data_IF_247132915382
#
_entry.id   IF_247132915382
#
_cell.length_a   1.000
_cell.length_b   1.000
_cell.length_c   1.000
_cell.angle_alpha   90.00
_cell.angle_beta   90.00
_cell.angle_gamma   90.00
#
_symmetry.space_group_name_H-M   'P 1'
#
loop_
_entity.id
_entity.type
_entity.pdbx_description
1 polymer ?
#
# COMPACT_ATOMS: atom_id res chain seq x y z
N UNK A 1 -3.97 6.60 -3.32
CA UNK A 1 -3.73 5.39 -3.18
C UNK A 1 -2.88 5.53 -4.95
N UNK A 2 -4.29 5.11 -5.45
CA UNK A 2 -4.28 5.10 -7.06
C UNK A 2 -2.78 6.05 -7.54
N UNK A 3 -3.50 7.29 -7.26
CA UNK A 3 -2.64 8.40 -7.74
C UNK A 3 -1.11 8.68 -7.72
N UNK A 4 -0.63 8.06 -6.51
CA UNK A 4 0.60 7.96 -5.75
C UNK A 4 1.46 6.89 -6.66
N UNK A 5 0.25 5.96 -7.04
CA UNK A 5 1.30 4.50 -7.50
C UNK A 5 1.34 5.03 -8.94
N UNK A 6 0.61 5.61 -9.49
CA UNK A 6 0.48 5.80 -10.83
C UNK A 6 1.83 6.38 -11.36
N UNK A 7 2.18 7.98 -10.64
CA UNK A 7 2.83 8.67 -10.80
C UNK A 7 4.10 8.35 -10.41
N UNK A 8 4.76 7.25 -9.31
CA UNK A 8 5.95 6.78 -9.05
C UNK A 8 6.44 5.72 -10.22
N UNK A 9 4.82 4.89 -10.99
CA UNK A 9 5.08 4.11 -11.51
C UNK A 9 5.44 4.88 -12.74
N UNK A 10 5.50 5.85 -13.76
CA UNK A 10 5.41 7.14 -14.56
C UNK A 10 6.72 7.23 -14.18
N UNK A 11 7.46 7.74 -13.41
CA UNK A 11 8.59 8.15 -12.55
C UNK A 11 9.87 7.10 -12.89
N UNK A 12 9.35 5.76 -12.32
CA UNK A 12 10.46 4.76 -12.52
C UNK A 12 10.56 4.54 -14.15
N UNK A 13 9.75 4.15 -14.90
CA UNK A 13 9.49 3.89 -16.43
C UNK A 13 10.36 4.86 -17.11
N UNK A 14 9.57 6.44 -16.84
CA UNK A 14 11.13 7.39 -17.45
C UNK A 14 12.45 7.54 -17.18
N UNK A 15 12.83 7.20 -16.08
CA UNK A 15 14.08 7.06 -15.62
C UNK A 15 14.84 6.12 -16.27
N UNK A 16 14.20 4.76 -16.76
CA UNK A 16 14.40 3.22 -17.33
C UNK A 16 14.43 3.76 -18.76
N UNK A 17 13.61 4.37 -19.02
CA UNK A 17 13.82 4.88 -20.89
C UNK A 17 14.65 6.03 -20.75
N UNK A 18 14.88 7.10 -20.14
CA UNK A 18 15.80 8.05 -20.16
C UNK A 18 17.54 7.55 -20.19
N UNK A 19 17.71 6.53 -19.22
CA UNK A 19 18.85 5.97 -19.20
C UNK A 19 19.33 5.17 -20.63
N UNK A 20 18.14 4.47 -21.16
CA UNK A 20 18.09 3.54 -22.15
C UNK A 20 18.48 4.33 -23.58
N UNK A 21 18.16 5.61 -23.40
CA UNK A 21 17.99 6.27 -24.58
C UNK A 21 19.46 7.11 -24.65
N UNK A 22 19.79 7.21 -23.39
CA UNK A 22 21.62 7.64 -23.32
C UNK A 22 22.73 6.54 -23.93
N UNK A 23 22.30 5.55 -23.23
CA UNK A 23 22.79 4.01 -23.56
C UNK A 23 22.74 4.28 -25.35
N UNK A 24 21.61 4.53 -26.38
CA UNK A 24 21.26 3.80 -26.86
C UNK A 24 22.05 5.99 -28.17
N UNK A 25 22.21 6.88 -27.23
CA UNK A 25 22.97 7.80 -28.04
C UNK A 25 24.20 7.19 -28.12
N UNK A 26 24.34 6.93 -26.62
CA UNK A 26 26.32 6.46 -26.36
C UNK A 26 26.86 5.69 -28.19
N UNK A 27 25.46 4.74 -28.24
CA UNK A 27 26.13 3.62 -29.02
C UNK A 27 26.86 4.19 -30.47
N UNK A 28 26.07 5.30 -31.35
CA UNK A 28 26.69 6.14 -32.20
C UNK A 28 27.70 6.59 -32.33
N UNK A 29 28.28 7.11 -30.82
CA UNK A 29 29.38 7.16 -30.94
C UNK A 29 30.79 6.26 -30.87
N UNK A 30 30.53 5.07 -30.53
CA UNK A 30 31.39 4.03 -30.93
C UNK A 30 31.16 3.02 -32.06
N UNK A 31 31.53 3.25 -32.57
CA UNK A 31 31.18 2.83 -34.06
C UNK A 31 31.91 1.11 -34.02
N UNK A 32 32.29 0.79 -33.18
CA UNK A 32 33.40 -0.92 -33.47
C UNK A 32 32.09 -1.41 -32.42
N UNK A 33 31.22 -1.09 -31.49
CA UNK A 33 30.48 -1.81 -30.86
C UNK A 33 29.08 -1.17 -30.73
N UNK A 34 28.82 -0.33 -31.94
CA UNK A 34 27.38 0.46 -32.17
C UNK A 34 26.44 -0.50 -32.16
N UNK A 35 26.32 -1.39 -32.71
CA UNK A 35 25.33 -2.52 -32.85
C UNK A 35 24.95 -3.70 -31.33
N UNK A 36 25.84 -4.15 -30.85
CA UNK A 36 26.19 -4.55 -29.36
C UNK A 36 25.56 -3.93 -28.22
N UNK A 37 25.99 -2.29 -28.07
CA UNK A 37 25.55 -1.02 -27.15
C UNK A 37 24.09 -0.58 -27.54
N UNK A 38 23.38 -0.99 -29.15
CA UNK A 38 21.81 -0.44 -29.45
C UNK A 38 20.94 -1.56 -29.41
N UNK A 39 21.74 -2.87 -29.05
CA UNK A 39 21.17 -4.21 -28.66
C UNK A 39 20.84 -4.46 -27.15
N UNK A 40 21.77 -3.85 -26.86
CA UNK A 40 21.51 -3.99 -25.16
C UNK A 40 20.66 -2.55 -24.78
N UNK A 41 20.39 -1.73 -25.27
CA UNK A 41 19.52 -0.33 -25.24
C UNK A 41 18.11 -1.41 -25.29
N UNK A 42 17.90 -1.73 -26.60
CA UNK A 42 16.59 -2.32 -26.80
C UNK A 42 16.49 -4.17 -26.23
N UNK A 43 17.05 -3.98 -25.53
CA UNK A 43 16.95 -5.43 -24.52
C UNK A 43 16.51 -5.30 -22.91
N UNK A 44 17.25 -4.43 -22.47
CA UNK A 44 17.00 -2.91 -21.27
C UNK A 44 15.82 -2.82 -21.63
N UNK A 45 15.21 -1.90 -22.78
CA UNK A 45 13.51 -1.24 -22.64
C UNK A 45 12.64 -2.65 -22.76
N UNK A 46 12.82 -3.60 -23.69
CA UNK A 46 12.19 -4.92 -23.80
C UNK A 46 12.06 -5.31 -22.04
N UNK A 47 12.97 -5.48 -21.49
CA UNK A 47 13.09 -6.58 -20.31
C UNK A 47 12.46 -5.49 -18.98
N UNK A 48 12.97 -4.23 -18.79
CA UNK A 48 12.57 -3.49 -17.42
C UNK A 48 11.42 -3.14 -17.65
N UNK A 49 10.76 -2.35 -19.24
CA UNK A 49 9.84 -1.63 -19.50
C UNK A 49 8.99 -2.65 -20.10
N UNK A 50 8.56 -3.37 -21.24
CA UNK A 50 7.69 -3.43 -21.39
C UNK A 50 7.21 -4.61 -21.10
N UNK A 51 7.97 -5.51 -20.73
CA UNK A 51 7.69 -7.04 -20.63
C UNK A 51 6.93 -6.72 -18.87
N UNK A 52 7.45 -6.18 -17.84
CA UNK A 52 6.70 -6.03 -16.87
C UNK A 52 5.64 -4.96 -16.69
N UNK A 53 5.51 -4.67 -17.56
CA UNK A 53 4.26 -3.55 -17.52
C UNK A 53 2.93 -4.30 -18.87
N UNK A 54 3.38 -5.07 -19.76
CA UNK A 54 2.62 -6.02 -20.16
C UNK A 54 2.15 -7.53 -18.76
N UNK A 55 3.09 -7.93 -17.85
CA UNK A 55 3.10 -9.07 -16.99
C UNK A 55 1.39 -8.32 -15.44
N UNK A 56 2.13 -6.58 -15.26
CA UNK A 56 1.57 -6.25 -14.55
C UNK A 56 -0.04 -6.28 -15.22
N UNK A 57 -0.68 -5.78 -16.29
CA UNK A 57 -1.51 -5.51 -17.12
C UNK A 57 -2.13 -7.05 -16.78
N UNK A 58 -1.46 -7.88 -17.40
CA UNK A 58 -2.64 -9.53 -16.78
C UNK A 58 -2.56 -9.74 -16.01
N UNK A 59 -1.74 -9.57 -14.57
CA UNK A 59 -2.74 -9.70 -13.63
C UNK A 59 -3.41 -9.05 -13.00
N UNK A 60 -3.48 -7.76 -13.57
CA UNK A 60 -4.95 -7.01 -13.53
C UNK A 60 -5.96 -7.25 -14.30
N UNK A 61 -5.94 -8.01 -14.90
CA UNK A 61 -6.98 -8.55 -15.62
C UNK A 61 -7.30 -10.50 -15.46
N UNK A 62 -6.39 -11.06 -15.13
CA UNK A 62 -6.53 -12.42 -13.90
C UNK A 62 -5.10 -12.41 -13.63
N UNK A 63 -5.42 -12.51 -11.62
CA UNK A 63 -4.33 -12.65 -10.85
C UNK A 63 -3.74 -13.90 -11.00
N UNK A 64 -4.58 -14.86 -11.49
CA UNK A 64 -3.76 -16.41 -11.17
C UNK A 64 -3.43 -16.62 -12.46
N UNK A 65 -2.90 -15.60 -13.19
CA UNK A 65 -2.16 -15.90 -14.38
C UNK A 65 -0.70 -16.05 -14.22
N UNK A 66 -0.33 -15.94 -13.14
CA UNK A 66 1.12 -16.22 -12.50
C UNK A 66 1.44 -16.55 -11.13
N UNK A 67 1.87 -17.82 -10.78
CA UNK A 67 2.60 -18.12 -9.30
C UNK A 67 3.91 -17.53 -9.34
N UNK A 68 4.17 -17.02 -8.01
CA UNK A 68 5.09 -16.70 -7.33
C UNK A 68 6.18 -17.36 -6.30
N UNK A 69 6.87 -18.08 -6.46
CA UNK A 69 7.69 -18.71 -5.87
C UNK A 69 8.50 -18.36 -4.65
N UNK A 70 8.73 -17.12 -4.18
CA UNK A 70 9.34 -16.70 -3.64
C UNK A 70 8.59 -16.29 -2.36
N UNK A 71 8.87 -16.63 -0.80
CA UNK A 71 8.72 -15.70 0.71
C UNK A 71 8.40 -14.81 0.53
N UNK A 72 9.04 -13.78 0.04
CA UNK A 72 8.76 -12.41 -0.51
C UNK A 72 7.47 -11.92 -0.63
N UNK A 73 6.89 -12.83 -1.72
CA UNK A 73 5.22 -12.44 -2.19
C UNK A 73 4.47 -12.69 -1.15
N UNK A 74 4.44 -13.87 -0.30
CA UNK A 74 3.95 -13.95 1.15
C UNK A 74 3.82 -13.43 1.94
N UNK A 75 5.55 -12.98 2.68
CA UNK A 75 5.88 -12.28 3.38
C UNK A 75 5.17 -10.52 3.39
N UNK A 76 5.35 -10.24 1.96
CA UNK A 76 4.99 -8.72 2.02
C UNK A 76 3.67 -8.82 2.07
N UNK A 77 2.99 -9.44 1.72
CA UNK A 77 1.40 -9.78 1.78
C UNK A 77 0.91 -9.72 3.34
N UNK A 78 1.57 -10.85 3.79
CA UNK A 78 1.58 -11.23 5.09
C UNK A 78 1.51 -10.08 6.05
N UNK A 79 2.50 -9.02 5.97
CA UNK A 79 3.36 -7.98 6.57
C UNK A 79 1.82 -6.80 6.36
N UNK A 80 1.34 -6.86 5.39
CA UNK A 80 0.07 -6.09 5.33
C UNK A 80 -0.89 -6.01 5.98
N UNK A 81 -1.27 -7.72 5.66
CA UNK A 81 -2.33 -8.42 6.58
C UNK A 81 -1.86 -8.11 7.43
N UNK A 82 -1.13 -8.35 8.89
CA UNK A 82 -1.11 -8.37 9.84
C UNK A 82 -0.77 -7.21 10.62
N UNK A 83 -0.41 -6.12 9.63
CA UNK A 83 -0.26 -4.60 10.26
C UNK A 83 -2.19 -4.26 10.19
N UNK A 84 -2.68 -4.52 9.01
CA UNK A 84 -3.98 -4.26 9.31
C UNK A 84 -4.99 -5.23 10.34
N UNK A 85 -4.28 -6.28 10.37
CA UNK A 85 -5.09 -7.59 11.56
C UNK A 85 -4.57 -6.60 12.99
N UNK A 86 -3.77 -6.31 13.20
CA UNK A 86 -3.20 -5.88 14.58
C UNK A 86 -4.46 -4.54 14.77
N UNK A 87 -3.99 -3.36 13.07
CA UNK A 87 -4.86 -1.87 13.75
C UNK A 87 -6.59 -2.59 13.43
N UNK A 88 -7.06 -3.04 13.20
CA UNK A 88 -8.34 -3.43 13.31
C UNK A 88 -8.91 -4.78 14.92
N UNK A 89 -8.10 -5.07 15.30
CA UNK A 89 -7.92 -6.48 15.94
C UNK A 89 -9.00 -6.05 17.41
N UNK A 90 -9.15 -4.68 18.06
CA UNK A 90 -9.68 -3.77 19.19
C UNK A 90 -10.51 -3.20 19.01
N UNK A 91 -11.25 -2.97 17.28
CA UNK A 91 -11.97 -2.22 16.95
C UNK A 91 -13.50 -2.92 17.37
N UNK A 92 -13.62 -4.32 16.84
CA UNK A 92 -14.65 -4.69 17.73
C UNK A 92 -15.57 -5.10 19.22
N UNK A 93 -14.28 -4.70 19.91
CA UNK A 93 -14.69 -4.79 21.30
C UNK A 93 -14.62 -3.20 21.82
N UNK A 94 -13.99 -2.11 21.24
CA UNK A 94 -14.44 -1.26 21.73
C UNK A 94 -15.75 -0.84 21.03
N UNK A 95 -16.34 -1.14 19.84
CA UNK A 95 -17.55 -1.03 19.33
C UNK A 95 -19.00 -1.37 20.75
N UNK A 96 -18.39 -2.69 20.68
CA UNK A 96 -19.33 -3.60 22.19
C UNK A 96 -19.16 -2.70 23.12
N UNK A 97 -18.26 -2.33 23.48
CA UNK A 97 -18.13 -1.89 24.79
C UNK A 97 -19.15 -0.13 24.58
N UNK A 98 -18.78 0.47 23.75
CA UNK A 98 -19.40 1.98 23.23
C UNK A 98 -20.85 1.60 23.64
N UNK A 99 -21.29 0.17 22.36
CA UNK A 99 -22.73 -0.28 22.62
C UNK A 99 -23.20 -0.18 23.62
N UNK A 100 -22.74 -1.06 24.91
CA UNK A 100 -22.64 -1.28 26.31
C UNK A 100 -23.11 -0.33 26.77
N UNK A 101 -21.78 0.68 26.90
CA UNK A 101 -22.17 2.16 27.74
C UNK A 101 -23.53 3.19 27.33
N UNK A 102 -24.02 3.13 25.82
CA UNK A 102 -24.70 3.61 24.97
C UNK A 102 -26.17 2.80 25.76
N UNK A 103 -26.44 1.63 25.99
CA UNK A 103 -27.38 0.70 26.37
C UNK A 103 -27.83 0.90 28.27
N UNK A 104 -26.13 0.97 29.06
CA UNK A 104 -26.47 1.17 30.37
C UNK A 104 -26.68 2.22 30.76
N UNK A 105 -26.54 3.32 30.04
CA UNK A 105 -27.11 4.80 30.33
C UNK A 105 -28.10 5.55 29.47
N UNK A 106 -29.29 4.71 28.72
CA UNK A 106 -30.22 5.25 27.80
C UNK A 106 -30.92 5.78 28.48
N UNK A 107 -31.11 6.04 29.52
CA UNK A 107 -32.00 7.31 30.56
C UNK A 107 -31.78 8.69 30.19
N UNK A 108 -30.16 8.96 30.26
CA UNK A 108 -29.26 9.96 30.04
C UNK A 108 -28.76 10.42 28.41
N UNK A 109 -28.85 9.26 27.43
CA UNK A 109 -28.67 9.76 26.18
C UNK A 109 -28.94 11.00 25.82
N UNK A 110 -30.16 11.59 26.18
CA UNK A 110 -30.91 12.67 25.82
C UNK A 110 -30.33 14.17 26.12
N UNK A 111 -29.39 13.83 27.70
CA UNK A 111 -28.95 15.01 28.54
C UNK A 111 -28.01 15.52 27.59
N UNK A 112 -27.80 16.84 27.28
CA UNK A 112 -27.08 17.43 26.47
C UNK A 112 -25.37 17.69 26.96
N UNK A 113 -24.59 17.97 26.61
CA UNK A 113 -23.33 18.21 27.38
C UNK A 113 -22.77 18.93 28.49
N UNK A 114 -23.46 20.34 28.13
CA UNK A 114 -23.58 21.11 29.22
C UNK A 114 -24.55 20.65 30.43
N UNK A 115 -25.68 19.96 30.53
CA UNK A 115 -26.18 19.23 31.44
C UNK A 115 -25.15 18.13 32.37
N UNK A 116 -24.78 17.67 31.48
CA UNK A 116 -23.21 16.64 32.25
C UNK A 116 -22.48 17.07 32.77
N UNK A 117 -22.13 18.48 32.53
CA UNK A 117 -20.99 19.72 33.37
C UNK A 117 -21.15 18.89 35.21
N UNK A 118 -22.62 18.94 35.34
CA UNK A 118 -22.67 18.44 36.72
C UNK A 118 -22.79 16.90 37.06
N UNK A 119 -21.87 16.14 37.81
CA UNK A 119 -21.76 14.95 37.87
C UNK A 119 -23.12 13.80 37.72
N UNK A 120 -23.59 13.26 36.19
CA UNK A 120 -24.56 12.72 36.80
C UNK A 120 -24.39 11.00 36.86
N UNK A 121 -25.39 10.60 38.03
CA UNK A 121 -25.29 9.17 38.14
C UNK A 121 -26.29 8.32 37.40
N UNK A 122 -25.81 7.40 37.14
CA UNK A 122 -27.08 6.08 36.34
C UNK A 122 -26.12 5.11 37.26
N UNK A 123 -27.18 3.80 36.76
CA UNK A 123 -26.76 2.91 37.81
C UNK A 123 -25.58 2.13 37.55
N UNK A 124 -25.14 2.13 36.77
CA UNK A 124 -23.68 1.63 36.72
C UNK A 124 -22.41 2.62 36.38
N UNK A 125 -22.55 3.75 35.97
CA UNK A 125 -21.42 4.73 35.63
C UNK A 125 -22.05 6.19 36.36
N UNK A 126 -20.73 6.94 36.44
CA UNK A 126 -20.82 8.58 36.97
C UNK A 126 -20.36 8.97 35.91
N UNK A 127 -21.02 9.98 34.90
CA UNK A 127 -20.33 10.87 34.13
C UNK A 127 -20.47 12.14 34.31
N UNK A 128 -19.59 13.27 33.51
CA UNK A 128 -18.83 14.33 33.53
C UNK A 128 -18.41 14.61 32.27
N UNK A 129 -18.94 16.27 31.69
CA UNK A 129 -18.34 16.80 30.70
C UNK A 129 -17.72 17.96 31.34
N UNK A 130 -16.43 18.36 30.98
CA UNK A 130 -15.94 19.59 31.03
C UNK A 130 -15.33 20.36 29.91
N UNK A 131 -15.49 21.41 30.04
CA UNK A 131 -15.47 21.97 28.47
C UNK A 131 -14.07 23.37 28.99
N UNK A 132 -12.85 23.07 27.95
CA UNK A 132 -11.74 24.15 27.82
C UNK A 132 -12.11 24.53 26.59
N UNK A 133 -10.93 25.49 26.70
CA UNK A 133 -10.74 26.45 25.52
C UNK A 133 -9.57 25.73 25.19
N UNK A 134 -9.93 25.39 23.29
CA UNK A 134 -8.71 24.49 22.42
C UNK A 134 -7.56 25.41 21.32
N UNK A 135 -6.81 26.11 21.80
CA UNK A 135 -5.57 26.73 20.57
C UNK A 135 -4.94 25.87 20.06
N UNK A 136 -4.63 25.90 18.70
CA UNK A 136 -4.90 26.67 17.63
C UNK A 136 -6.00 26.59 16.85
N UNK A 137 -6.90 27.71 16.27
CA UNK A 137 -8.03 27.37 15.60
C UNK A 137 -9.33 28.06 16.65
N UNK A 138 -9.37 28.76 17.46
CA UNK A 138 -10.41 29.18 18.45
C UNK A 138 -11.77 28.69 18.38
N UNK A 139 -11.47 27.07 18.89
CA UNK A 139 -12.72 26.60 19.25
C UNK A 139 -12.64 25.40 20.33
N UNK A 140 -13.73 25.56 20.67
CA UNK A 140 -13.88 25.06 22.32
C UNK A 140 -13.89 23.16 22.07
N UNK A 141 -13.63 22.45 23.44
CA UNK A 141 -13.38 21.45 23.52
C UNK A 141 -14.27 20.98 24.41
N UNK A 142 -15.02 19.94 24.37
CA UNK A 142 -16.21 19.18 25.31
C UNK A 142 -15.02 17.69 25.51
N UNK A 143 -14.74 17.64 27.39
CA UNK A 143 -14.09 16.57 27.18
C UNK A 143 -15.56 15.37 28.01
N UNK A 144 -15.70 14.19 27.72
CA UNK A 144 -16.73 13.55 28.32
C UNK A 144 -16.10 12.46 29.09
N UNK A 145 -15.74 12.05 30.34
CA UNK A 145 -15.43 11.32 30.95
C UNK A 145 -16.35 10.87 31.88
N UNK A 146 -16.53 9.36 31.44
CA UNK A 146 -17.22 7.73 31.92
C UNK A 146 -17.00 6.70 33.06
N UNK A 147 -16.86 7.25 34.42
CA UNK A 147 -16.24 6.55 35.54
C UNK A 147 -17.12 5.29 36.46
N UNK A 148 -16.78 4.01 36.41
CA UNK A 148 -17.51 3.26 37.15
C UNK A 148 -17.75 3.85 38.73
N UNK A 149 -18.80 2.88 39.06
CA UNK A 149 -19.34 3.43 40.44
C UNK A 149 -18.13 3.42 41.39
N UNK A 150 -16.75 3.01 41.37
CA UNK A 150 -16.31 2.97 42.40
C UNK A 150 -14.94 4.16 41.77
N UNK A 151 -15.34 4.79 40.98
CA UNK A 151 -14.54 5.97 40.88
C UNK A 151 -13.20 5.73 39.51
N UNK A 152 -13.11 4.67 38.99
CA UNK A 152 -12.20 4.31 37.79
C UNK A 152 -12.72 4.90 36.87
N UNK A 153 -12.23 5.47 36.06
CA UNK A 153 -11.91 6.06 34.81
C UNK A 153 -12.02 5.07 33.71
N UNK A 154 -13.36 4.67 33.27
CA UNK A 154 -13.61 3.36 31.67
C UNK A 154 -13.74 4.31 30.66
N UNK A 155 -13.72 5.78 30.47
CA UNK A 155 -13.24 6.16 29.20
C UNK A 155 -13.50 7.66 29.25
N UNK A 156 -12.82 8.29 28.09
CA UNK A 156 -13.00 9.68 28.16
C UNK A 156 -13.21 9.63 26.52
N UNK A 157 -13.57 10.71 26.37
CA UNK A 157 -14.19 11.54 24.72
C UNK A 157 -14.10 12.49 24.82
N UNK A 158 -13.31 13.37 23.83
CA UNK A 158 -13.26 14.39 22.65
C UNK A 158 -13.56 15.01 21.79
N UNK A 159 -14.18 15.89 22.17
CA UNK A 159 -15.44 17.29 21.07
C UNK A 159 -14.92 18.53 20.67
N UNK A 160 -14.54 18.69 19.54
CA UNK A 160 -14.31 19.74 18.99
C UNK A 160 -15.46 20.87 18.61
N UNK A 161 -15.47 21.83 18.83
CA UNK A 161 -16.44 22.56 18.01
C UNK A 161 -16.93 24.34 18.78
N UNK A 162 -17.99 24.89 18.41
CA UNK A 162 -18.62 25.86 18.79
C UNK A 162 -18.72 26.33 19.93
N UNK A 163 -18.88 26.62 20.80
CA UNK A 163 -19.47 26.51 22.27
C UNK A 163 -20.95 26.37 22.47
N UNK A 164 -21.48 26.89 21.85
CA UNK A 164 -22.76 26.56 21.59
C UNK A 164 -23.84 25.52 21.42
N UNK A 165 -22.57 24.29 20.08
CA UNK A 165 -23.04 23.46 19.60
C UNK A 165 -22.49 22.35 21.00
N UNK A 166 -21.34 22.77 21.24
CA UNK A 166 -20.81 20.99 22.19
C UNK A 166 -22.01 21.26 23.57
N UNK A 167 -22.39 22.70 24.05
CA UNK A 167 -23.27 22.74 25.15
C UNK A 167 -24.85 22.08 24.75
N UNK A 168 -24.87 22.37 23.87
CA UNK A 168 -26.22 21.34 22.73
C UNK A 168 -26.06 19.70 22.18
N UNK A 169 -25.11 19.55 22.10
CA UNK A 169 -24.50 18.13 21.88
C UNK A 169 -25.33 17.45 22.98
N UNK A 170 -26.08 16.12 21.98
CA UNK A 170 -26.46 15.20 23.06
C UNK A 170 -25.24 14.30 23.48
N UNK A 171 -25.48 13.47 24.77
CA UNK A 171 -24.31 12.46 25.32
C UNK A 171 -24.37 11.18 24.33
N UNK A 172 -26.08 10.65 23.79
CA UNK A 172 -25.91 9.56 22.71
C UNK A 172 -25.82 10.40 21.38
N UNK A 173 -25.82 11.55 21.15
CA UNK A 173 -24.85 11.33 19.38
C UNK A 173 -23.19 11.76 19.49
N UNK A 174 -22.64 11.40 20.32
CA UNK A 174 -21.36 11.34 21.04
C UNK A 174 -20.65 10.14 20.59
N UNK A 175 -21.66 9.09 21.37
CA UNK A 175 -21.64 7.79 21.17
C UNK A 175 -21.78 6.93 19.93
N UNK A 176 -22.63 7.36 19.84
CA UNK A 176 -23.28 6.82 18.41
C UNK A 176 -22.62 7.68 16.73
N UNK A 177 -21.69 8.83 17.23
CA UNK A 177 -20.71 8.93 15.85
C UNK A 177 -19.06 8.73 16.36
N UNK A 178 -19.22 7.87 17.42
CA UNK A 178 -18.00 7.22 17.24
C UNK A 178 -18.19 6.00 17.42
N UNK A 179 -19.41 5.30 17.64
CA UNK A 179 -19.59 4.15 17.12
C UNK A 179 -19.71 3.78 15.41
N UNK A 180 -20.27 4.87 14.91
CA UNK A 180 -20.03 5.03 13.38
C UNK A 180 -18.81 4.86 12.77
N UNK A 181 -17.94 6.38 13.44
CA UNK A 181 -16.67 6.05 12.99
C UNK A 181 -15.80 4.73 13.03
N UNK A 182 -15.99 4.01 14.10
CA UNK A 182 -14.98 2.71 14.41
C UNK A 182 -15.96 1.71 13.37
N UNK A 183 -17.21 1.68 12.92
CA UNK A 183 -17.89 1.29 11.96
C UNK A 183 -17.53 1.08 10.82
N UNK A 184 -17.23 2.43 10.47
CA UNK A 184 -16.81 2.75 9.38
C UNK A 184 -15.29 2.36 8.78
N UNK A 185 -14.84 2.53 9.85
CA UNK A 185 -13.05 2.36 10.11
C UNK A 185 -12.81 0.86 9.69
N UNK A 186 -13.50 -0.24 10.76
CA UNK A 186 -13.84 -1.72 10.38
C UNK A 186 -14.04 -1.99 8.82
N UNK A 187 -14.64 -1.59 8.34
CA UNK A 187 -15.34 -1.48 6.87
C UNK A 187 -14.23 -1.22 5.83
N UNK A 188 -13.85 0.25 6.18
CA UNK A 188 -12.78 0.60 5.29
C UNK A 188 -11.22 -0.74 5.36
N UNK A 189 -10.80 -1.58 6.42
CA UNK A 189 -10.13 -2.75 6.99
C UNK A 189 -10.80 -3.60 5.71
N UNK A 190 -11.98 -4.30 6.37
CA UNK A 190 -12.96 -5.32 5.35
C UNK A 190 -12.59 -5.33 4.10
N UNK A 191 -12.77 -3.83 3.76
CA UNK A 191 -12.88 -3.78 2.44
C UNK A 191 -11.37 -3.76 1.76
N UNK A 192 -10.27 -3.32 2.68
CA UNK A 192 -8.98 -3.48 2.16
C UNK A 192 -8.55 -4.55 1.80
N UNK A 193 -8.70 -5.39 3.02
CA UNK A 193 -8.25 -6.79 2.90
C UNK A 193 -9.20 -7.67 1.48
N UNK A 194 -10.69 -7.36 1.44
CA UNK A 194 -11.00 -7.92 -0.30
C UNK A 194 -9.88 -7.28 -1.04
N UNK A 195 -9.67 -5.91 -1.23
CA UNK A 195 -8.93 -5.47 -2.24
C UNK A 195 -7.46 -5.91 -2.41
N UNK A 196 -6.69 -6.32 -1.22
CA UNK A 196 -5.82 -7.02 -1.54
C UNK A 196 -5.90 -8.43 -1.68
N UNK A 197 -6.82 -9.33 -1.44
CA UNK A 197 -7.47 -10.28 -1.96
C UNK A 197 -7.65 -10.36 -3.20
N UNK A 198 -8.16 -9.24 -3.76
CA UNK A 198 -8.73 -8.72 -5.05
C UNK A 198 -6.92 -8.31 -6.15
N UNK A 199 -5.69 -8.64 -5.63
CA UNK A 199 -5.00 -8.36 -6.79
C UNK A 199 -4.50 -7.28 -7.58
N UNK A 200 -4.99 -6.06 -6.33
CA UNK A 200 -4.47 -4.44 -6.44
C UNK A 200 -3.09 -4.38 -5.95
N UNK A 201 -2.29 -5.35 -5.72
CA UNK A 201 -1.06 -5.62 -4.81
C UNK A 201 0.05 -5.51 -5.98
N UNK A 202 -0.21 -6.17 -7.03
CA UNK A 202 0.87 -6.17 -8.32
C UNK A 202 0.67 -4.87 -9.24
N UNK A 203 1.53 -3.95 -8.84
CA UNK A 203 2.22 -2.82 -9.30
C UNK A 203 3.41 -3.28 -10.52
N UNK A 204 3.37 -1.92 -11.28
CA UNK A 204 4.87 -2.29 -11.71
C UNK A 204 6.28 -2.36 -10.87
N UNK A 205 6.23 -1.03 -9.48
CA UNK A 205 7.46 -1.51 -9.09
C UNK A 205 6.96 -2.61 -7.87
N UNK A 206 6.52 -3.48 -7.89
CA UNK A 206 6.09 -4.56 -6.37
C UNK A 206 6.80 -5.92 -8.06
N UNK A 207 6.43 -6.00 -9.12
CA UNK A 207 6.43 -6.93 -10.29
C UNK A 207 7.89 -6.61 -11.21
N UNK A 208 8.13 -5.30 -10.96
CA UNK A 208 9.58 -5.31 -11.70
C UNK A 208 10.71 -6.13 -11.04
N UNK A 209 11.05 -6.28 -9.94
CA UNK A 209 12.13 -7.94 -9.62
C UNK A 209 12.12 -9.06 -10.07
N UNK A 210 10.56 -9.56 -9.54
CA UNK A 210 10.51 -10.73 -10.51
C UNK A 210 10.06 -10.88 -11.86
N UNK A 211 9.74 -9.85 -12.62
CA UNK A 211 10.30 -9.78 -13.82
C UNK A 211 11.08 -9.85 -14.40
N UNK A 212 11.89 -8.72 -14.09
CA UNK A 212 13.93 -9.62 -14.13
C UNK A 212 14.45 -10.12 -13.91
N UNK A 213 14.08 -11.09 -12.24
CA UNK A 213 14.53 -12.29 -12.07
C UNK A 213 14.39 -13.78 -12.82
N UNK A 214 13.14 -13.52 -13.48
CA UNK A 214 12.53 -14.67 -13.47
C UNK A 214 12.87 -15.66 -14.63
N UNK A 215 14.04 -14.96 -15.58
CA UNK A 215 14.74 -15.55 -16.17
C UNK A 215 15.78 -16.18 -15.70
N UNK A 216 16.64 -15.86 -14.57
CA UNK A 216 17.37 -16.54 -13.51
C UNK A 216 16.94 -17.73 -12.43
N UNK A 217 15.87 -17.20 -11.79
CA UNK A 217 15.21 -17.64 -10.28
C UNK A 217 14.39 -18.73 -10.81
N UNK A 218 13.73 -18.44 -11.56
CA UNK A 218 12.16 -19.26 -11.55
C UNK A 218 11.23 -18.91 -10.54
N UNK A 219 11.44 -17.84 -10.21
CA UNK A 219 10.93 -17.02 -9.13
C UNK A 219 9.32 -16.39 -9.28
N UNK A 220 9.24 -16.67 -10.43
CA UNK A 220 7.84 -16.40 -11.10
C UNK A 220 7.86 -17.59 -12.30
N UNK A 221 6.23 -18.24 -12.59
CA UNK A 221 6.18 -19.03 -13.20
C UNK A 221 4.41 -18.75 -13.94
N UNK A 222 4.04 -18.56 -15.78
CA UNK A 222 2.88 -18.89 -15.74
C UNK A 222 1.79 -19.81 -15.89
N UNK A 223 0.78 -19.50 -15.41
CA UNK A 223 -0.24 -20.61 -14.93
C UNK A 223 -1.20 -20.71 -16.25
N UNK A 224 -1.73 -19.34 -16.94
CA UNK A 224 -2.57 -19.38 -17.91
C UNK A 224 -1.66 -19.71 -19.52
N UNK A 225 -2.41 -20.10 -20.49
CA UNK A 225 -1.91 -20.38 -21.76
C UNK A 225 -1.74 -18.89 -22.05
N UNK A 226 -2.33 -17.69 -22.09
CA UNK A 226 -1.20 -16.42 -22.69
C UNK A 226 0.13 -16.24 -21.34
N UNK A 227 -0.08 -16.25 -20.41
CA UNK A 227 0.88 -15.75 -19.50
C UNK A 227 2.41 -16.48 -20.15
N UNK A 228 2.09 -17.86 -20.69
CA UNK A 228 2.72 -18.91 -20.52
C UNK A 228 3.63 -18.34 -22.30
N UNK A 229 2.79 -17.78 -23.24
CA UNK A 229 3.18 -16.96 -24.37
C UNK A 229 3.84 -16.04 -24.43
N UNK A 230 3.68 -15.55 -23.49
CA UNK A 230 4.14 -13.97 -23.08
C UNK A 230 5.91 -14.22 -22.66
N UNK A 231 5.46 -15.09 -21.86
CA UNK A 231 6.71 -15.60 -20.79
C UNK A 231 8.25 -16.48 -21.76
N UNK A 232 7.12 -17.44 -22.54
CA UNK A 232 8.28 -17.77 -23.80
C UNK A 232 9.04 -16.73 -24.26
N UNK A 233 7.82 -15.88 -25.07
CA UNK A 233 8.20 -14.94 -25.99
C UNK A 233 9.25 -14.16 -25.37
N UNK A 234 9.22 -13.32 -24.03
CA UNK A 234 10.25 -12.77 -23.09
C UNK A 234 11.43 -13.60 -22.94
N UNK A 235 11.21 -14.99 -22.74
CA UNK A 235 12.54 -15.84 -22.40
C UNK A 235 13.64 -15.65 -23.39
N UNK A 236 13.10 -16.22 -25.00
CA UNK A 236 14.06 -15.95 -26.28
C UNK A 236 14.31 -14.97 -26.34
N UNK A 237 13.63 -13.65 -26.43
CA UNK A 237 14.25 -12.41 -26.83
C UNK A 237 14.96 -11.79 -25.82
N UNK A 238 15.22 -11.97 -24.69
CA UNK A 238 16.30 -11.57 -23.81
C UNK A 238 17.11 -12.46 -23.99
N UNK A 239 17.13 -13.83 -23.74
CA UNK A 239 18.48 -14.80 -24.05
C UNK A 239 19.17 -14.75 -25.49
N UNK A 240 18.00 -14.76 -26.50
CA UNK A 240 18.86 -14.38 -27.86
C UNK A 240 19.41 -12.97 -27.56
N UNK A 241 18.99 -11.55 -27.32
CA UNK A 241 19.45 -10.41 -27.67
C UNK A 241 20.85 -10.61 -26.47
N UNK A 242 20.69 -10.99 -25.61
CA UNK A 242 21.58 -11.63 -23.96
C UNK A 242 23.01 -11.94 -24.58
N UNK A 243 22.77 -13.04 -24.88
CA UNK A 243 23.87 -13.81 -25.49
C UNK A 243 24.64 -13.21 -26.98
N UNK A 244 23.89 -12.75 -27.90
CA UNK A 244 24.48 -11.70 -29.00
C UNK A 244 25.58 -10.52 -28.51
N UNK A 245 24.92 -9.59 -27.42
CA UNK A 245 25.53 -8.77 -26.83
C UNK A 245 26.87 -9.18 -26.08
N UNK A 246 26.57 -10.69 -25.06
CA UNK A 246 27.72 -11.24 -24.42
C UNK A 246 29.21 -11.81 -25.35
N UNK A 247 28.70 -12.11 -26.23
CA UNK A 247 29.92 -13.02 -27.47
C UNK A 247 30.01 -12.17 -27.98
N UNK A 248 29.63 -10.57 -28.82
CA UNK A 248 30.06 -9.40 -29.09
C UNK A 248 30.89 -8.90 -28.11
N UNK A 249 31.44 -8.69 -26.85
CA UNK A 249 31.91 -7.96 -26.58
C UNK A 249 33.34 -9.10 -25.76
N UNK A 250 32.72 -10.40 -25.55
CA UNK A 250 33.97 -11.25 -25.21
C UNK A 250 35.10 -11.36 -26.26
N UNK A 251 34.85 -11.68 -27.75
CA UNK A 251 35.35 -11.83 -28.96
C UNK A 251 36.13 -10.24 -29.02
N UNK A 252 35.66 -9.19 -28.64
CA UNK A 252 36.43 -7.81 -28.44
C UNK A 252 37.72 -8.10 -27.52
N UNK A 253 37.37 -8.55 -26.41
CA UNK A 253 38.17 -8.52 -25.38
C UNK A 253 39.29 -9.51 -25.80
N UNK A 254 39.09 -10.48 -26.46
CA UNK A 254 39.42 -11.66 -26.78
C UNK A 254 41.16 -11.23 -27.87
N UNK A 255 40.22 -10.69 -28.93
CA UNK A 255 40.87 -9.74 -30.08
C UNK A 255 41.97 -8.89 -29.29
N UNK A 256 41.40 -7.79 -28.36
CA UNK A 256 42.75 -7.10 -27.85
C UNK A 256 43.95 -7.97 -26.88
N UNK A 257 42.86 -8.85 -26.10
CA UNK A 257 44.57 -9.58 -25.72
C UNK A 257 45.20 -10.24 -26.43
N UNK A 258 44.85 -10.70 -27.51
CA UNK A 258 45.84 -11.56 -28.50
C UNK A 258 46.80 -10.55 -29.32
N UNK A 259 46.34 -9.14 -29.99
CA UNK A 259 46.72 -8.36 -30.48
C UNK A 259 47.82 -7.68 -29.53
N UNK A 260 47.36 -7.65 -27.89
CA UNK A 260 48.84 -7.16 -27.44
C UNK A 260 49.60 -8.26 -26.70
N UNK A 261 49.64 -9.49 -27.19
CA UNK A 261 50.76 -10.38 -27.51
C UNK A 261 51.06 -10.46 -28.15
N UNK A 262 50.94 -10.13 -29.30
CA UNK A 262 51.57 -10.00 -30.91
C UNK A 262 52.71 -8.61 -31.37
N UNK A 263 52.19 -7.50 -30.31
CA UNK A 263 52.86 -6.48 -30.05
C UNK A 263 54.03 -6.59 -29.86
#
# INVERSE_FOLDING_TARGET
MVLVNFFSTTFLILIILSSCAYLYRISKKYQKSKYAISSLAVMLILHLVAFPFLYTLMLKSNPNSFEFKTAIHDNRKQIVLNEWIDDSKYIPSQIKALENIKLANYTILNKSLKELEQLTFTENHILHSDFDFNIPGRNFMATIYIFDKKGGLKRKFTKTGGQNELDSMKFGSVITHDISYLKDKLHYYKVKKVELDKNNFWTYATLLPYSASSLFTGNMSPLTPIANIFYTIHYITIYCIGIGVFLHFLIRNLELIIRNRKS
#
